data_IF_115430310121
#
_entry.id   IF_115430310121
#
_cell.length_a   1.000
_cell.length_b   1.000
_cell.length_c   1.000
_cell.angle_alpha   90.00
_cell.angle_beta   90.00
_cell.angle_gamma   90.00
#
_symmetry.space_group_name_H-M   'P 1'
#
loop_
_entity.id
_entity.type
_entity.pdbx_description
1 polymer ?
#
# COMPACT_ATOMS: atom_id res chain seq x y z
N UNK A 1 -0.52 -2.85 -28.24
CA UNK A 1 0.28 -1.55 -27.77
C UNK A 1 1.14 -1.06 -28.50
N UNK A 2 1.01 0.46 -29.11
CA UNK A 2 1.93 0.67 -29.59
C UNK A 2 3.17 0.90 -28.86
N UNK A 3 4.32 0.74 -29.07
CA UNK A 3 5.47 0.77 -28.58
C UNK A 3 6.07 2.61 -28.94
N UNK A 4 6.11 2.97 -27.23
CA UNK A 4 6.63 4.52 -27.48
C UNK A 4 7.75 4.92 -28.72
N UNK A 5 7.62 6.10 -29.00
CA UNK A 5 8.19 6.36 -30.38
C UNK A 5 10.18 6.54 -30.02
N UNK A 6 10.31 6.70 -28.50
CA UNK A 6 11.74 7.35 -27.61
C UNK A 6 12.33 5.62 -27.33
N UNK A 7 11.39 4.65 -27.10
CA UNK A 7 11.52 3.16 -26.62
C UNK A 7 13.51 2.93 -27.02
N UNK A 8 13.50 2.60 -26.29
CA UNK A 8 15.28 1.96 -26.35
C UNK A 8 16.29 3.12 -26.85
N UNK A 9 15.69 4.56 -26.10
CA UNK A 9 16.46 5.56 -26.44
C UNK A 9 17.26 6.08 -24.74
N UNK A 10 18.26 6.53 -24.79
CA UNK A 10 18.84 7.01 -23.45
C UNK A 10 17.71 8.18 -22.68
N UNK A 11 16.93 7.93 -21.59
CA UNK A 11 16.05 8.84 -20.82
C UNK A 11 16.56 10.43 -20.90
N UNK A 12 15.46 11.37 -21.03
CA UNK A 12 15.68 12.63 -20.91
C UNK A 12 15.20 13.54 -19.57
N UNK A 13 16.18 13.98 -18.94
CA UNK A 13 15.66 14.73 -17.86
C UNK A 13 13.78 14.61 -17.14
N UNK A 14 13.34 15.16 -18.85
CA UNK A 14 11.83 14.99 -18.93
C UNK A 14 11.52 14.04 -18.49
N UNK A 15 11.66 12.89 -18.61
CA UNK A 15 11.15 11.46 -18.75
C UNK A 15 11.65 10.89 -17.43
N UNK A 16 12.24 12.03 -16.07
CA UNK A 16 12.47 11.01 -15.28
C UNK A 16 11.47 11.81 -14.29
N UNK A 17 11.33 10.49 -13.31
CA UNK A 17 10.40 11.75 -12.11
C UNK A 17 10.48 12.30 -11.09
N UNK A 18 10.27 13.44 -10.84
CA UNK A 18 10.84 14.21 -9.59
C UNK A 18 10.22 13.29 -8.31
N UNK A 19 11.11 12.66 -7.63
CA UNK A 19 10.80 11.68 -6.49
C UNK A 19 10.15 12.87 -5.33
N UNK A 20 11.01 13.80 -5.02
CA UNK A 20 10.57 14.79 -3.55
C UNK A 20 9.23 15.25 -3.97
N UNK A 21 8.87 16.13 -5.54
CA UNK A 21 7.64 16.05 -5.46
C UNK A 21 6.05 15.26 -5.27
N UNK A 22 6.67 13.85 -5.92
CA UNK A 22 5.89 12.87 -5.97
C UNK A 22 5.60 12.93 -4.24
N UNK A 23 6.48 12.65 -3.37
CA UNK A 23 6.37 12.32 -2.20
C UNK A 23 5.24 13.20 -1.20
N UNK A 24 5.99 14.64 -1.86
CA UNK A 24 5.44 16.10 -1.34
C UNK A 24 3.83 15.85 -1.61
N UNK A 25 3.64 15.75 -3.08
CA UNK A 25 2.05 15.20 -3.23
C UNK A 25 1.28 14.24 -2.74
N UNK A 26 1.72 13.19 -2.04
CA UNK A 26 1.08 12.81 -1.54
C UNK A 26 0.53 13.14 0.13
N UNK A 27 0.97 14.16 0.30
CA UNK A 27 0.39 14.63 1.19
C UNK A 27 -0.13 16.00 1.32
N UNK A 28 0.32 16.78 0.25
CA UNK A 28 -0.36 18.05 -0.16
C UNK A 28 -1.58 18.05 -0.81
N UNK A 29 -1.44 17.20 -1.77
CA UNK A 29 -2.99 16.95 -2.95
C UNK A 29 -4.02 16.28 -2.41
N UNK A 30 -5.12 16.64 -2.33
CA UNK A 30 -6.66 16.06 -1.47
C UNK A 30 -7.27 15.72 -2.99
N UNK A 31 -8.17 14.07 -2.68
CA UNK A 31 -8.96 13.70 -3.69
C UNK A 31 -9.96 14.80 -3.75
N UNK A 32 -10.83 14.80 -4.68
CA UNK A 32 -12.10 15.28 -4.82
C UNK A 32 -13.15 14.38 -4.49
N UNK A 33 -13.50 14.47 -3.41
CA UNK A 33 -15.17 13.78 -3.12
C UNK A 33 -16.02 13.46 -4.27
N UNK A 34 -16.12 14.73 -4.83
CA UNK A 34 -16.50 14.95 -6.25
C UNK A 34 -16.53 14.28 -7.57
N UNK A 35 -14.97 13.42 -7.45
CA UNK A 35 -14.83 13.11 -8.81
C UNK A 35 -14.79 11.63 -8.63
N UNK A 36 -15.65 11.06 -9.58
CA UNK A 36 -15.02 9.52 -9.56
C UNK A 36 -13.52 9.14 -9.63
N UNK A 37 -12.83 9.48 -9.89
CA UNK A 37 -12.15 8.92 -10.46
C UNK A 37 -10.64 9.20 -9.32
N UNK A 38 -11.14 10.23 -8.00
CA UNK A 38 -10.44 10.09 -6.91
C UNK A 38 -10.65 9.27 -6.11
N UNK A 39 -12.08 8.38 -6.03
CA UNK A 39 -12.48 7.61 -5.23
C UNK A 39 -11.49 6.14 -4.73
N UNK A 40 -11.65 5.29 -3.67
CA UNK A 40 -10.96 4.56 -3.20
C UNK A 40 -11.67 3.33 -4.28
N UNK A 41 -10.90 2.29 -5.18
CA UNK A 41 -11.55 1.60 -5.63
C UNK A 41 -10.87 0.38 -5.68
N UNK A 42 -11.27 -0.66 -4.77
CA UNK A 42 -10.74 -1.95 -4.79
C UNK A 42 -10.23 -2.58 -6.51
N UNK A 43 -9.72 -3.04 -6.73
CA UNK A 43 -9.93 -3.93 -8.03
C UNK A 43 -9.41 -5.44 -7.16
N UNK A 44 -8.52 -6.33 -7.73
CA UNK A 44 -9.09 -7.87 -7.58
C UNK A 44 -7.96 -7.79 -6.15
N UNK A 45 -7.61 -6.94 -5.55
CA UNK A 45 -7.29 -7.45 -4.33
C UNK A 45 -6.49 -5.98 -3.31
N UNK A 46 -6.89 -4.65 -3.99
CA UNK A 46 -6.09 -3.55 -3.47
C UNK A 46 -6.72 -2.17 -4.38
N UNK A 47 -6.37 -1.31 -3.73
CA UNK A 47 -6.41 0.06 -4.38
C UNK A 47 -5.28 0.29 -4.90
N UNK A 48 -5.49 1.06 -6.16
CA UNK A 48 -4.08 1.13 -6.61
C UNK A 48 -4.15 3.09 -7.62
N UNK A 49 -2.88 3.70 -7.42
CA UNK A 49 -2.66 5.07 -8.02
C UNK A 49 -1.23 5.79 -7.89
N UNK A 50 -1.59 7.36 -8.15
CA UNK A 50 -0.25 8.00 -7.84
C UNK A 50 -0.80 9.07 -6.91
N UNK A 51 0.14 9.75 -6.70
CA UNK A 51 -0.03 10.88 -5.76
C UNK A 51 -0.42 12.21 -6.77
N UNK A 52 0.38 12.00 -7.55
CA UNK A 52 0.51 13.47 -8.46
C UNK A 52 -1.01 13.75 -9.13
N UNK A 53 -1.82 12.47 -9.44
CA UNK A 53 -3.15 12.69 -9.68
C UNK A 53 -4.74 12.38 -8.99
N UNK A 54 -4.14 12.80 -7.49
CA UNK A 54 -5.09 12.74 -6.21
C UNK A 54 -5.95 11.16 -6.35
N UNK A 55 -4.86 9.75 -6.53
CA UNK A 55 -5.64 8.59 -6.44
C UNK A 55 -4.79 7.80 -5.68
N UNK A 56 -3.78 8.37 -4.65
CA UNK A 56 -3.24 7.84 -3.78
C UNK A 56 -2.15 8.68 -3.08
N UNK A 57 -3.41 8.84 -2.20
CA UNK A 57 -3.01 10.16 -1.07
C UNK A 57 -2.97 9.75 -0.07
N UNK A 58 -2.56 10.51 1.27
CA UNK A 58 -2.69 10.39 2.49
C UNK A 58 -4.09 10.21 2.79
N UNK A 59 -4.91 10.84 2.34
CA UNK A 59 -6.51 10.82 2.56
C UNK A 59 -6.82 9.45 2.43
N UNK A 60 -6.69 8.49 1.02
CA UNK A 60 -6.51 7.18 0.64
C UNK A 60 -6.50 6.45 1.64
N UNK A 61 -4.94 6.56 2.21
CA UNK A 61 -4.38 5.81 2.53
C UNK A 61 -4.89 5.39 4.55
N UNK A 62 -5.25 6.78 4.80
CA UNK A 62 -5.98 7.00 6.06
C UNK A 62 -7.63 6.25 5.97
N UNK A 63 -8.30 6.90 5.15
CA UNK A 63 -9.72 5.64 4.92
C UNK A 63 -9.57 4.35 4.48
N UNK A 64 -8.73 3.56 4.00
CA UNK A 64 -8.65 2.13 3.82
C UNK A 64 -8.19 1.80 4.89
N UNK A 65 -6.69 1.98 5.74
CA UNK A 65 -6.42 1.32 6.87
C UNK A 65 -7.80 1.66 8.14
N UNK A 66 -8.03 2.82 8.48
CA UNK A 66 -9.60 2.88 8.76
C UNK A 66 -10.46 1.75 8.67
N UNK A 67 -11.15 1.81 7.12
CA UNK A 67 -11.70 0.55 7.11
C UNK A 67 -11.40 -0.89 7.24
N UNK A 68 -9.96 -1.09 7.18
CA UNK A 68 -9.03 -2.55 7.49
C UNK A 68 -9.42 -2.54 8.78
N UNK A 69 -9.29 -1.46 9.62
CA UNK A 69 -9.42 -1.65 11.14
C UNK A 69 -11.01 -2.17 11.40
N UNK A 70 -11.96 -1.73 11.26
CA UNK A 70 -13.36 -1.53 11.25
C UNK A 70 -13.46 -3.21 10.63
N UNK A 71 -13.15 -3.64 9.47
CA UNK A 71 -13.59 -5.04 9.22
C UNK A 71 -13.35 -6.09 9.63
N UNK A 72 -11.41 -5.73 10.84
CA UNK A 72 -11.38 -6.79 11.74
C UNK A 72 -11.99 -6.70 12.89
N UNK A 73 -12.35 -5.25 13.09
CA UNK A 73 -13.30 -5.68 14.30
C UNK A 73 -14.57 -6.74 14.15
N UNK A 74 -15.59 -5.96 13.23
CA UNK A 74 -16.65 -6.67 13.15
C UNK A 74 -16.13 -8.23 12.63
N UNK A 75 -14.84 -8.91 12.36
CA UNK A 75 -14.92 -9.95 11.85
C UNK A 75 -14.57 -10.65 13.10
N UNK A 76 -14.31 -10.02 14.44
CA UNK A 76 -13.31 -10.02 15.14
C UNK A 76 -11.88 -10.69 15.21
N UNK A 77 -11.06 -10.14 14.07
CA UNK A 77 -9.58 -10.84 14.16
C UNK A 77 -8.95 -10.36 15.07
N UNK A 78 -8.75 -10.58 15.91
CA UNK A 78 -7.70 -10.80 16.84
C UNK A 78 -5.97 -10.48 16.89
N UNK A 79 -5.84 -11.49 15.93
CA UNK A 79 -4.08 -11.61 15.75
C UNK A 79 -3.57 -10.85 15.05
N UNK A 80 -2.09 -10.08 14.96
CA UNK A 80 -1.49 -9.49 14.58
C UNK A 80 -1.52 -9.22 13.21
N UNK A 81 -1.41 -7.51 12.49
CA UNK A 81 -1.76 -7.80 11.38
C UNK A 81 -0.16 -7.44 10.89
N UNK A 82 0.56 -8.12 9.64
CA UNK A 82 1.45 -8.28 9.21
C UNK A 82 1.76 -7.19 7.97
N UNK A 83 2.42 -6.05 8.08
CA UNK A 83 2.65 -5.10 7.26
C UNK A 83 4.06 -5.04 6.84
N UNK A 84 3.96 -5.25 5.27
CA UNK A 84 4.70 -5.22 4.35
C UNK A 84 4.93 -4.10 3.24
N UNK A 85 6.07 -3.64 2.39
CA UNK A 85 6.55 -2.49 2.10
C UNK A 85 7.56 -2.83 1.09
N UNK A 86 7.28 -1.79 -0.65
CA UNK A 86 8.46 -2.32 -1.36
C UNK A 86 9.43 -1.11 -0.89
N UNK A 87 10.22 -1.17 -2.19
CA UNK A 87 11.20 0.34 -2.38
C UNK A 87 10.66 1.43 -3.31
N UNK A 88 9.12 1.54 -3.81
CA UNK A 88 8.81 2.55 -3.91
C UNK A 88 8.94 3.81 -3.45
N UNK A 89 8.58 4.77 -3.62
CA UNK A 89 8.71 6.23 -3.11
C UNK A 89 7.55 6.68 -2.49
N UNK A 90 6.55 6.08 -2.75
CA UNK A 90 5.62 6.54 -1.92
C UNK A 90 4.73 5.42 -0.51
N UNK A 91 5.94 4.17 -0.76
CA UNK A 91 5.87 3.17 -0.16
C UNK A 91 6.22 3.28 1.63
N UNK A 92 7.12 4.11 1.72
CA UNK A 92 7.43 4.85 2.58
C UNK A 92 6.46 5.22 3.68
N UNK A 93 6.16 6.87 3.24
CA UNK A 93 4.40 7.64 3.86
C UNK A 93 3.53 6.64 3.77
N UNK A 94 3.07 5.78 3.00
CA UNK A 94 1.90 5.38 2.57
C UNK A 94 2.18 3.95 4.31
N UNK A 95 2.98 3.35 4.39
CA UNK A 95 3.46 2.76 5.77
C UNK A 95 3.08 3.47 6.77
N UNK A 96 3.50 4.89 6.59
CA UNK A 96 3.69 5.20 8.48
C UNK A 96 2.09 6.01 8.12
N UNK A 97 1.60 6.02 7.88
CA UNK A 97 -0.19 7.13 7.48
C UNK A 97 -0.73 5.16 7.92
N UNK A 98 -0.50 4.09 7.51
CA UNK A 98 -1.39 2.55 8.49
C UNK A 98 -0.82 2.40 9.03
N UNK A 99 0.40 2.62 9.86
CA UNK A 99 0.45 2.31 11.29
C UNK A 99 0.11 3.09 12.11
N UNK A 100 -0.15 4.49 11.58
CA UNK A 100 -0.75 5.60 12.65
C UNK A 100 -2.38 4.95 12.70
N UNK A 101 -2.57 4.84 12.05
CA UNK A 101 -4.19 4.65 11.71
C UNK A 101 -4.56 3.36 12.72
N UNK A 102 -3.96 1.89 12.16
CA UNK A 102 -3.85 0.67 12.63
C UNK A 102 -3.31 0.62 14.64
N UNK A 103 -2.53 1.39 14.77
CA UNK A 103 -1.96 1.58 16.50
C UNK A 103 -3.24 2.23 16.91
N UNK A 104 -3.76 3.17 16.59
CA UNK A 104 -4.91 4.17 17.21
C UNK A 104 -6.11 3.14 17.26
N UNK A 105 -6.35 2.88 16.51
CA UNK A 105 -7.18 1.41 16.50
C UNK A 105 -7.11 0.25 17.41
N UNK A 106 -5.95 0.29 18.19
CA UNK A 106 -5.78 -0.96 18.87
C UNK A 106 -5.10 -2.50 18.32
N UNK A 107 -4.75 -2.13 16.99
CA UNK A 107 -4.42 -3.54 16.46
C UNK A 107 -2.74 -3.89 16.53
N UNK A 108 -2.57 -4.78 17.19
CA UNK A 108 -1.06 -5.16 17.03
C UNK A 108 -0.69 -5.66 15.31
N UNK A 109 0.27 -4.68 14.70
CA UNK A 109 1.10 -4.35 13.63
C UNK A 109 2.46 -5.16 13.84
N UNK A 110 2.99 -5.91 13.15
CA UNK A 110 3.91 -6.53 12.62
C UNK A 110 4.66 -6.22 11.84
N UNK A 111 6.19 -5.72 11.75
CA UNK A 111 6.60 -5.23 10.17
C UNK A 111 8.18 -5.93 10.44
N UNK A 112 8.63 -4.92 9.52
CA UNK A 112 9.91 -5.62 9.18
C UNK A 112 10.91 -5.05 9.80
N UNK A 113 12.49 -6.19 10.55
CA UNK A 113 12.96 -5.28 11.69
C UNK A 113 13.63 -4.16 11.18
N UNK A 114 14.20 -3.27 11.38
CA UNK A 114 15.14 -2.43 10.82
C UNK A 114 14.72 -1.58 10.05
N UNK A 115 13.00 -1.26 10.15
CA UNK A 115 12.08 -0.81 9.01
C UNK A 115 12.63 -0.79 7.34
N UNK A 116 12.88 -2.22 7.51
CA UNK A 116 13.61 -3.62 6.44
C UNK A 116 12.06 -3.15 5.14
N UNK A 117 12.45 -3.64 4.06
CA UNK A 117 11.38 -4.16 2.81
C UNK A 117 10.99 -5.55 3.07
N UNK A 118 9.55 -6.11 3.23
CA UNK A 118 9.02 -7.38 2.66
C UNK A 118 8.37 -7.53 1.77
N UNK A 119 8.50 -8.44 0.82
CA UNK A 119 7.98 -8.74 -0.25
C UNK A 119 6.58 -9.72 -0.32
N UNK A 120 5.86 -9.89 -1.05
CA UNK A 120 4.26 -9.88 -0.49
C UNK A 120 4.38 -11.37 -0.13
N UNK A 121 4.94 -12.43 -0.83
CA UNK A 121 4.94 -14.08 -0.72
C UNK A 121 6.06 -13.75 0.95
N UNK A 122 6.30 -12.93 1.80
CA UNK A 122 7.02 -13.21 2.88
C UNK A 122 6.27 -12.48 3.79
N UNK A 123 5.07 -11.73 3.68
CA UNK A 123 3.84 -11.49 3.93
C UNK A 123 3.32 -12.85 4.29
N UNK A 124 2.73 -12.77 3.48
CA UNK A 124 1.91 -14.41 3.04
C UNK A 124 2.04 -15.65 3.74
N UNK A 125 3.66 -15.33 3.66
CA UNK A 125 4.54 -16.90 4.31
C UNK A 125 4.51 -16.77 5.95
N UNK A 126 4.55 -15.34 6.35
CA UNK A 126 4.13 -14.84 7.80
C UNK A 126 3.09 -15.11 8.49
N UNK A 127 1.93 -14.32 7.53
CA UNK A 127 0.50 -15.06 7.98
C UNK A 127 -0.14 -16.44 8.06
N UNK A 128 0.30 -17.17 7.29
CA UNK A 128 -0.05 -18.64 7.15
C UNK A 128 0.99 -19.45 8.33
N UNK A 129 1.80 -18.99 8.67
CA UNK A 129 2.81 -19.63 9.85
C UNK A 129 2.49 -19.34 11.12
N UNK A 130 1.80 -17.71 11.39
CA UNK A 130 0.84 -17.68 12.71
C UNK A 130 -0.52 -18.40 12.56
N UNK A 131 -0.86 -18.38 11.61
CA UNK A 131 -2.25 -19.14 11.63
C UNK A 131 -2.49 -20.68 11.66
N UNK A 132 -1.24 -21.37 11.55
CA UNK A 132 -1.12 -23.05 11.74
C UNK A 132 -0.39 -23.06 12.59
N UNK A 133 -0.06 -21.93 13.68
CA UNK A 133 0.19 -22.05 15.34
C UNK A 133 -0.80 -21.48 16.34
N UNK A 134 -1.22 -20.49 15.87
CA UNK A 134 -2.21 -19.97 16.68
C UNK A 134 -4.02 -19.72 16.32
N UNK A 135 -4.62 -19.46 17.37
CA UNK A 135 -6.22 -19.58 17.45
C UNK A 135 -6.40 -18.09 16.26
N UNK A 136 -5.76 -16.95 17.08
CA UNK A 136 -6.16 -15.95 16.84
C UNK A 136 -5.91 -15.69 15.26
N UNK A 137 -6.41 -15.36 14.62
CA UNK A 137 -6.05 -15.49 13.20
C UNK A 137 -4.97 -14.21 12.58
N UNK A 138 -4.28 -14.17 12.30
CA UNK A 138 -3.75 -12.98 11.68
C UNK A 138 -4.05 -12.58 10.10
N UNK A 139 -3.41 -11.60 9.51
CA UNK A 139 -3.83 -10.96 8.49
C UNK A 139 -2.72 -10.19 7.96
N UNK A 140 -2.96 -9.50 6.57
CA UNK A 140 -1.64 -8.26 6.43
C UNK A 140 -1.96 -7.82 5.02
N UNK A 141 -1.13 -6.37 5.11
CA UNK A 141 -1.28 -5.41 4.15
C UNK A 141 -0.05 -5.43 3.52
N UNK A 142 -0.04 -4.96 2.55
CA UNK A 142 1.59 -5.08 1.40
C UNK A 142 1.23 -3.62 0.54
N UNK A 143 2.12 -2.86 0.85
CA UNK A 143 2.34 -1.71 -0.28
C UNK A 143 3.14 -1.67 -0.99
N UNK A 144 2.58 -1.82 -2.63
CA UNK A 144 3.83 -2.21 -3.52
C UNK A 144 2.99 -1.95 -4.71
N UNK A 145 3.39 -1.07 -5.70
CA UNK A 145 2.91 -1.08 -7.25
C UNK A 145 2.74 -2.32 -7.73
N UNK A 146 3.66 -3.37 -7.72
CA UNK A 146 3.46 -4.24 -8.32
C UNK A 146 2.38 -4.93 -8.92
N UNK A 147 2.43 -4.87 -9.85
CA UNK A 147 1.02 -5.86 -10.77
C UNK A 147 1.55 -7.25 -11.27
N UNK A 148 3.00 -7.18 -11.38
CA UNK A 148 3.54 -8.40 -12.39
C UNK A 148 3.64 -9.45 -11.06
N UNK A 149 3.39 -10.15 -9.94
CA UNK A 149 3.48 -10.64 -9.10
C UNK A 149 2.15 -11.67 -9.55
N UNK A 150 1.40 -11.41 -10.28
CA UNK A 150 -0.22 -11.64 -10.38
C UNK A 150 -0.09 -12.43 -11.98
N UNK A 151 1.10 -11.87 -12.64
CA UNK A 151 1.04 -12.26 -13.95
C UNK A 151 1.52 -13.74 -14.45
N UNK A 152 2.67 -14.49 -13.14
CA UNK A 152 3.81 -15.33 -13.05
C UNK A 152 3.22 -16.53 -12.39
N UNK A 153 2.42 -16.11 -11.22
CA UNK A 153 1.99 -17.59 -10.92
C UNK A 153 1.09 -18.58 -11.33
#
# INVERSE_FOLDING_TARGET
MAMHPRAGQKAQQQDLHNIPALVANYFLLQPDPANPQHKVEFGTSGHRGTADKSTFNENHILAIAQAIAEVRAEKETTGPLFLGKDTHALSEPAFSSVVEVLIANGVEVVVQQDNGYTPTPGVSHAILTHNLKHQDKADGIVITPSHLSLIHI
#
